data_IF_209486691313
#
_entry.id   IF_209486691313
#
_cell.length_a   1.000
_cell.length_b   1.000
_cell.length_c   1.000
_cell.angle_alpha   90.00
_cell.angle_beta   90.00
_cell.angle_gamma   90.00
#
_symmetry.space_group_name_H-M   'P 1'
#
loop_
_entity.id
_entity.type
_entity.pdbx_description
1 polymer ?
#
# COMPACT_ATOMS: atom_id res chain seq x y z
N UNK A 1 9.58 -0.31 -7.46
CA UNK A 1 10.58 0.17 -7.22
C UNK A 1 11.35 -1.15 -6.70
N UNK A 2 12.80 -1.77 -7.09
CA UNK A 2 13.47 -2.69 -6.67
C UNK A 2 14.20 -2.00 -5.18
N UNK A 3 14.71 -2.90 -4.57
CA UNK A 3 14.93 -2.91 -3.02
C UNK A 3 16.59 -1.79 -2.76
N UNK A 4 17.13 -1.77 -3.82
CA UNK A 4 18.33 -0.46 -3.79
C UNK A 4 17.79 0.94 -3.93
N UNK A 5 16.78 0.93 -3.78
CA UNK A 5 15.93 2.44 -4.15
C UNK A 5 16.03 2.89 -2.69
N UNK A 6 15.60 3.71 -2.27
CA UNK A 6 15.26 4.96 -0.51
C UNK A 6 14.36 4.24 -0.11
N UNK A 7 13.60 4.21 0.63
CA UNK A 7 12.53 3.97 1.70
C UNK A 7 11.35 4.39 0.90
N UNK A 8 11.88 6.42 0.68
CA UNK A 8 10.81 7.01 0.77
C UNK A 8 10.80 6.90 -0.98
N UNK A 9 11.19 6.52 -1.55
CA UNK A 9 11.22 6.32 -2.82
C UNK A 9 10.35 5.18 -3.35
N UNK A 10 10.38 4.06 -2.53
CA UNK A 10 9.60 2.61 -2.42
C UNK A 10 8.23 2.93 -2.33
N UNK A 11 8.22 3.79 -1.36
CA UNK A 11 7.03 4.08 -0.64
C UNK A 11 5.92 5.21 -1.90
N UNK A 12 6.63 6.26 -2.38
CA UNK A 12 6.03 7.15 -3.23
C UNK A 12 5.65 6.21 -4.67
N UNK A 13 6.16 5.63 -5.34
CA UNK A 13 5.93 5.08 -6.30
C UNK A 13 4.65 4.12 -6.34
N UNK A 14 4.46 3.53 -4.79
CA UNK A 14 3.03 3.18 -4.53
C UNK A 14 2.09 4.48 -5.07
N UNK A 15 1.78 5.23 -4.67
CA UNK A 15 0.72 6.48 -4.49
C UNK A 15 1.15 7.29 -5.63
N UNK A 16 2.18 7.14 -6.81
CA UNK A 16 2.21 7.62 -7.92
C UNK A 16 1.60 6.74 -9.01
N UNK A 17 2.25 5.48 -8.96
CA UNK A 17 1.30 4.74 -9.71
C UNK A 17 -0.58 4.68 -9.40
N UNK A 18 -0.99 4.71 -8.60
CA UNK A 18 -2.32 5.14 -8.08
C UNK A 18 -2.60 6.35 -8.74
N UNK A 19 -1.48 7.65 -8.74
CA UNK A 19 -2.15 8.40 -9.33
C UNK A 19 -2.51 8.56 -10.17
N UNK A 20 -1.64 7.76 -11.46
CA UNK A 20 -1.48 7.46 -12.55
C UNK A 20 -3.04 6.74 -13.54
N UNK A 21 -3.38 5.54 -12.01
CA UNK A 21 -4.29 5.03 -12.80
C UNK A 21 -5.50 5.53 -12.39
N UNK A 22 -5.52 6.97 -11.38
CA UNK A 22 -6.76 7.43 -11.09
C UNK A 22 -7.02 8.82 -12.39
N UNK A 23 -5.60 8.49 -13.00
CA UNK A 23 -5.87 10.11 -14.20
C UNK A 23 -6.76 9.75 -15.02
N UNK A 24 -6.22 8.10 -15.43
CA UNK A 24 -7.42 7.58 -16.36
C UNK A 24 -8.61 7.03 -16.63
N UNK A 25 -8.79 6.95 -14.99
CA UNK A 25 -10.26 6.57 -14.41
C UNK A 25 -10.67 7.74 -15.07
N UNK A 26 -10.32 8.96 -13.85
CA UNK A 26 -10.97 10.36 -14.12
C UNK A 26 -11.24 10.29 -15.91
N UNK A 27 -10.88 9.87 -16.95
CA UNK A 27 -11.20 10.28 -17.98
C UNK A 27 -12.03 8.92 -18.54
N UNK A 28 -12.60 8.34 -17.77
CA UNK A 28 -13.79 6.96 -18.22
C UNK A 28 -13.29 5.88 -18.34
N UNK A 29 -12.01 5.76 -18.41
CA UNK A 29 -11.45 4.50 -18.70
C UNK A 29 -11.47 3.24 -17.54
N UNK A 30 -11.62 2.20 -17.65
CA UNK A 30 -10.97 1.44 -16.74
C UNK A 30 -9.97 0.22 -16.71
N UNK A 31 -9.57 0.70 -15.59
CA UNK A 31 -7.68 0.52 -15.62
C UNK A 31 -7.59 -0.77 -14.69
N UNK A 32 -6.50 -1.23 -14.98
CA UNK A 32 -6.19 -2.36 -13.81
C UNK A 32 -4.51 -1.69 -13.53
N UNK A 33 -4.88 -1.77 -11.97
CA UNK A 33 -3.42 -1.69 -11.46
C UNK A 33 -3.34 -2.82 -10.71
N UNK A 34 -1.70 -3.16 -10.86
CA UNK A 34 -1.47 -4.06 -10.30
C UNK A 34 0.23 -3.35 -9.46
N UNK A 35 0.00 -4.24 -7.55
CA UNK A 35 0.95 -3.45 -6.85
C UNK A 35 1.68 -4.98 -6.67
N UNK A 36 2.70 -5.18 -6.54
CA UNK A 36 3.86 -6.17 -6.12
C UNK A 36 4.90 -5.41 -5.35
N UNK A 37 4.36 -5.50 -3.66
CA UNK A 37 3.63 -5.74 -3.12
C UNK A 37 3.32 -5.24 -1.84
N UNK A 38 1.97 -4.88 -1.43
CA UNK A 38 1.93 -3.72 -0.37
C UNK A 38 2.86 -4.27 0.79
N UNK A 39 3.53 -5.64 1.19
CA UNK A 39 4.74 -6.10 2.46
C UNK A 39 5.75 -5.06 2.11
N UNK A 40 6.09 -4.59 0.87
CA UNK A 40 7.30 -3.82 0.22
C UNK A 40 7.38 -2.36 0.58
N UNK A 41 5.94 -2.45 0.68
CA UNK A 41 5.26 -0.69 0.56
C UNK A 41 5.33 -0.61 2.37
N UNK A 42 4.95 -0.95 3.28
CA UNK A 42 4.81 -1.25 4.47
C UNK A 42 5.75 -1.53 5.21
N UNK A 43 6.62 -1.93 4.58
CA UNK A 43 8.31 -2.42 5.49
C UNK A 43 9.06 -1.08 4.83
N UNK A 44 8.84 -0.42 3.54
CA UNK A 44 9.19 0.97 3.19
C UNK A 44 8.81 1.91 4.45
N UNK A 45 7.45 1.81 4.85
CA UNK A 45 7.01 3.35 5.50
C UNK A 45 7.77 2.78 6.92
N UNK A 46 7.47 1.50 7.16
CA UNK A 46 7.91 1.29 8.92
C UNK A 46 9.59 2.03 8.65
N UNK A 47 10.55 1.50 7.62
CA UNK A 47 11.59 2.00 7.98
C UNK A 47 12.06 3.56 8.30
N UNK A 48 11.30 4.77 7.31
CA UNK A 48 10.49 6.06 7.18
C UNK A 48 9.90 6.39 8.72
N UNK A 49 8.93 5.72 9.13
CA UNK A 49 8.72 6.09 10.16
C UNK A 49 9.67 6.07 11.93
N UNK A 50 10.25 4.50 11.70
CA UNK A 50 11.32 4.23 12.68
C UNK A 50 12.44 5.86 12.62
N UNK A 51 12.61 5.79 11.46
CA UNK A 51 13.70 6.84 11.16
C UNK A 51 13.21 8.22 11.68
N UNK A 52 12.19 8.77 11.91
CA UNK A 52 11.17 9.58 11.86
C UNK A 52 11.46 9.77 13.48
N UNK A 53 11.11 8.92 14.23
CA UNK A 53 11.53 8.53 15.80
C UNK A 53 9.84 8.50 16.18
N UNK A 54 9.32 7.51 15.36
CA UNK A 54 7.94 6.72 15.84
C UNK A 54 8.50 5.69 16.92
N UNK A 55 7.29 5.48 17.70
CA UNK A 55 7.36 4.18 18.50
C UNK A 55 6.79 3.15 17.51
N UNK A 56 7.86 1.83 17.98
CA UNK A 56 7.21 0.43 17.62
C UNK A 56 5.86 -0.23 17.89
N UNK A 57 5.13 -0.84 17.26
CA UNK A 57 3.95 -0.36 17.98
C UNK A 57 3.05 -2.26 17.81
N UNK A 58 3.13 -2.54 16.30
CA UNK A 58 2.22 -4.18 16.10
C UNK A 58 3.48 -4.37 15.09
N UNK A 59 3.68 -5.61 15.94
CA UNK A 59 4.57 -6.74 15.15
C UNK A 59 5.30 -5.91 14.21
N UNK A 60 6.04 -4.59 14.81
CA UNK A 60 7.09 -4.50 14.28
C UNK A 60 7.05 -2.60 13.61
N UNK A 61 5.77 -2.73 13.20
CA UNK A 61 5.15 -1.46 12.72
C UNK A 61 4.69 -0.32 13.41
N UNK A 62 5.30 1.06 13.13
CA UNK A 62 4.91 2.38 13.70
C UNK A 62 3.42 2.48 12.86
N UNK A 63 2.62 3.30 13.99
CA UNK A 63 1.67 3.65 13.57
C UNK A 63 1.06 4.59 12.39
N UNK A 64 2.37 5.51 11.86
CA UNK A 64 2.01 5.87 10.41
C UNK A 64 1.31 4.84 9.38
N UNK A 65 2.49 3.60 9.70
CA UNK A 65 2.04 2.21 8.55
C UNK A 65 0.60 2.46 8.36
N UNK A 66 0.05 1.82 9.20
CA UNK A 66 -1.26 1.56 9.56
C UNK A 66 -2.54 2.85 9.13
N UNK A 67 -1.79 3.76 9.21
CA UNK A 67 -2.73 5.02 8.95
C UNK A 67 -2.48 5.32 7.51
N UNK A 68 -1.06 4.19 6.68
CA UNK A 68 -0.61 4.79 5.47
C UNK A 68 -1.70 4.48 4.70
N UNK A 69 -1.92 2.84 4.72
CA UNK A 69 -2.70 1.67 4.10
C UNK A 69 -3.97 2.18 3.66
N UNK A 70 -5.18 2.22 4.24
CA UNK A 70 -6.24 2.81 4.13
C UNK A 70 -5.86 3.94 2.89
N UNK A 71 -5.58 5.13 2.65
CA UNK A 71 -5.34 6.18 2.32
C UNK A 71 -4.73 6.00 0.81
N UNK A 72 -3.84 4.48 1.10
CA UNK A 72 -3.29 3.74 -0.70
C UNK A 72 -4.62 3.19 -1.22
N UNK A 73 -4.77 1.86 -0.09
CA UNK A 73 -6.09 0.73 -1.29
C UNK A 73 -6.87 1.36 -1.64
N UNK A 74 -7.89 2.31 -0.59
CA UNK A 74 -9.25 2.90 -1.14
C UNK A 74 -9.05 3.74 -1.99
N UNK A 75 -7.91 4.29 -2.39
CA UNK A 75 -8.59 5.06 -4.06
C UNK A 75 -8.85 4.23 -5.10
N UNK A 76 -8.61 3.14 -4.84
CA UNK A 76 -9.01 1.50 -6.31
C UNK A 76 -10.60 1.73 -6.40
N UNK A 77 -10.99 1.36 -6.78
CA UNK A 77 -12.44 1.16 -7.21
C UNK A 77 -13.04 2.04 -7.75
N UNK A 78 -14.79 1.57 -8.39
CA UNK A 78 -15.50 2.82 -8.76
C UNK A 78 -15.31 4.12 -8.24
N UNK A 79 -15.57 4.97 -9.88
CA UNK A 79 -15.70 6.36 -9.72
C UNK A 79 -17.27 6.83 -10.24
N UNK A 80 -17.34 8.31 -10.16
CA UNK A 80 -18.32 8.54 -11.18
C UNK A 80 -18.11 8.49 -12.12
N UNK A 81 -16.96 8.05 -13.16
CA UNK A 81 -16.42 7.55 -14.49
C UNK A 81 -15.29 6.94 -14.42
N UNK A 82 -15.60 5.92 -15.07
CA UNK A 82 -14.17 4.55 -14.90
C UNK A 82 -14.42 3.89 -13.78
N UNK A 83 -13.30 3.23 -13.59
CA UNK A 83 -12.81 2.39 -12.22
C UNK A 83 -11.41 1.96 -12.38
N UNK A 84 -11.20 1.30 -10.98
CA UNK A 84 -9.57 1.13 -11.33
C UNK A 84 -9.73 -0.33 -10.67
N UNK A 85 -9.70 -1.35 -11.29
CA UNK A 85 -9.67 -2.64 -10.63
C UNK A 85 -8.03 -2.74 -10.21
N UNK A 86 -7.82 -2.91 -9.05
CA UNK A 86 -6.22 -3.14 -8.04
C UNK A 86 -6.36 -4.48 -7.63
N UNK A 87 -5.13 -5.21 -7.79
CA UNK A 87 -4.70 -6.19 -7.42
C UNK A 87 -3.40 -6.17 -6.68
N UNK A 88 -3.87 -6.36 -5.52
CA UNK A 88 -2.55 -5.94 -4.33
C UNK A 88 -1.99 -7.79 -3.90
N UNK A 89 -0.76 -7.62 -3.84
CA UNK A 89 0.09 -8.71 -3.20
C UNK A 89 0.18 -8.41 -2.01
N UNK A 90 0.13 -9.45 -0.78
CA UNK A 90 0.74 -9.56 0.32
C UNK A 90 1.33 -10.76 0.29
N UNK A 91 2.57 -10.63 0.95
CA UNK A 91 3.48 -11.42 1.57
C UNK A 91 3.84 -11.42 2.97
N UNK A 92 3.01 -12.91 3.56
CA UNK A 92 3.22 -12.87 5.07
C UNK A 92 4.09 -13.67 5.62
N UNK A 93 4.33 -13.17 6.53
CA UNK A 93 5.81 -13.57 7.20
C UNK A 93 5.22 -14.87 8.18
N UNK A 94 6.11 -16.66 7.50
CA UNK A 94 5.22 -17.61 8.11
C UNK A 94 4.04 -17.79 7.95
N UNK A 95 3.82 -18.97 8.53
CA UNK A 95 2.46 -19.90 8.69
C UNK A 95 1.79 -19.31 10.50
N UNK A 96 2.52 -18.28 10.58
CA UNK A 96 1.62 -17.48 11.76
C UNK A 96 0.10 -16.52 11.12
N UNK A 97 -0.80 -16.96 11.56
CA UNK A 97 -2.03 -16.60 11.34
C UNK A 97 -2.30 -15.16 11.65
N UNK A 98 -1.19 -14.47 12.44
CA UNK A 98 -1.41 -13.06 13.05
C UNK A 98 -0.28 -11.95 12.30
N UNK A 99 -0.27 -11.81 10.49
CA UNK A 99 0.57 -10.70 10.35
C UNK A 99 -0.01 -9.68 10.39
N UNK A 100 0.28 -8.53 10.89
CA UNK A 100 -0.15 -7.26 10.93
C UNK A 100 -0.69 -6.61 9.66
N UNK A 101 0.23 -6.80 8.56
CA UNK A 101 -0.34 -6.34 7.38
C UNK A 101 -1.05 -7.00 6.95
N UNK A 102 -0.99 -7.99 6.88
CA UNK A 102 -1.62 -9.49 6.50
C UNK A 102 -3.14 -8.86 6.88
N UNK A 103 -3.28 -8.86 8.02
CA UNK A 103 -4.74 -8.08 8.82
C UNK A 103 -5.24 -7.14 8.18
N UNK A 104 -4.26 -6.54 8.44
CA UNK A 104 -5.43 -4.83 8.21
C UNK A 104 -4.96 -4.43 6.68
N UNK A 105 -4.41 -5.54 5.39
CA UNK A 105 -5.19 -5.37 4.23
C UNK A 105 -6.40 -6.20 3.96
N UNK A 106 -6.33 -7.19 4.35
CA UNK A 106 -7.69 -7.97 4.31
C UNK A 106 -8.91 -7.27 5.25
N UNK A 107 -8.55 -6.11 6.16
CA UNK A 107 -9.87 -5.58 6.64
C UNK A 107 -10.43 -4.15 5.87
N UNK A 108 -9.33 -4.06 5.13
CA UNK A 108 -9.78 -2.90 4.17
C UNK A 108 -10.26 -3.13 2.58
N UNK A 109 -9.81 -4.14 2.04
CA UNK A 109 -10.10 -4.81 1.02
C UNK A 109 -11.67 -5.46 0.66
N UNK A 110 -11.93 -5.36 0.22
CA UNK A 110 -13.48 -5.93 -0.54
C UNK A 110 -13.47 -6.94 -0.90
#
# INVERSE_FOLDING_TARGET
TTSDRPALERMKAAFTATTIAEFFRDQGKNVLLMMDSVTRYARAARDVGLASGEPDVRGGFPPSVFSSLPKLLERAGPAPKGSITAIYTVLLESDNVNDPIGDEVRSILD
#
